data_IF_730797966741
#
_entry.id   IF_730797966741
#
_cell.length_a   1.000
_cell.length_b   1.000
_cell.length_c   1.000
_cell.angle_alpha   90.00
_cell.angle_beta   90.00
_cell.angle_gamma   90.00
#
_symmetry.space_group_name_H-M   'P 1'
#
loop_
_entity.id
_entity.type
_entity.pdbx_description
1 polymer ?
#
# COMPACT_ATOMS: atom_id res chain seq x y z
N UNK A 1 16.44 -54.59 37.33
CA UNK A 1 16.38 -53.45 36.27
C UNK A 1 14.61 -52.42 36.72
N UNK A 2 14.14 -53.39 37.88
CA UNK A 2 12.82 -52.56 38.40
C UNK A 2 12.95 -50.76 38.99
N UNK A 3 14.21 -51.58 40.18
CA UNK A 3 14.41 -50.33 40.66
C UNK A 3 15.14 -49.19 39.93
N UNK A 4 15.71 -49.45 38.82
CA UNK A 4 16.67 -48.28 37.80
C UNK A 4 15.21 -47.62 37.48
N UNK A 5 14.44 -48.06 36.80
CA UNK A 5 13.34 -47.53 35.93
C UNK A 5 12.45 -46.84 36.83
N UNK A 6 12.19 -46.99 38.19
CA UNK A 6 11.36 -46.19 39.27
C UNK A 6 12.73 -44.83 40.00
N UNK A 7 13.82 -44.92 39.68
CA UNK A 7 14.72 -43.92 40.15
C UNK A 7 14.50 -42.69 38.90
N UNK A 8 14.37 -43.40 37.48
CA UNK A 8 14.47 -42.49 36.45
C UNK A 8 12.92 -41.69 36.27
N UNK A 9 11.73 -42.48 36.88
CA UNK A 9 10.79 -42.35 37.08
C UNK A 9 10.69 -40.76 38.08
N UNK A 10 11.01 -41.02 38.95
CA UNK A 10 11.52 -39.97 40.43
C UNK A 10 12.48 -38.87 40.10
N UNK A 11 13.55 -39.57 39.71
CA UNK A 11 14.46 -38.41 38.96
C UNK A 11 13.60 -37.38 37.73
N UNK A 12 12.70 -38.20 37.23
CA UNK A 12 11.83 -37.18 35.86
C UNK A 12 10.58 -36.19 36.39
N UNK A 13 10.37 -37.04 37.31
CA UNK A 13 9.40 -36.36 38.32
C UNK A 13 10.12 -35.44 39.24
N UNK A 14 11.33 -34.91 39.81
CA UNK A 14 11.61 -34.19 40.08
C UNK A 14 12.42 -33.49 39.56
N UNK A 15 12.55 -33.51 38.68
CA UNK A 15 13.27 -32.29 37.49
C UNK A 15 12.00 -31.75 36.75
N UNK A 16 11.21 -32.39 37.09
CA UNK A 16 9.77 -31.86 36.09
C UNK A 16 8.96 -30.76 36.91
N UNK A 17 9.22 -30.87 38.64
CA UNK A 17 8.45 -30.50 39.37
C UNK A 17 9.59 -28.74 39.60
N UNK A 18 10.97 -29.37 40.03
CA UNK A 18 12.29 -28.63 39.85
C UNK A 18 11.87 -27.39 38.40
N UNK A 19 12.21 -27.57 37.40
CA UNK A 19 11.55 -27.07 36.31
C UNK A 19 10.41 -25.55 36.48
N UNK A 20 9.48 -26.25 36.95
CA UNK A 20 8.07 -25.75 37.19
C UNK A 20 7.98 -24.48 38.73
N UNK A 21 9.37 -24.56 39.12
CA UNK A 21 9.80 -24.07 40.28
C UNK A 21 10.89 -23.03 40.26
N UNK A 22 11.35 -23.39 39.37
CA UNK A 22 12.69 -22.41 38.78
C UNK A 22 12.21 -21.06 37.98
N UNK A 23 11.30 -21.25 37.50
CA UNK A 23 10.44 -20.41 36.87
C UNK A 23 9.96 -18.37 37.08
N UNK A 24 9.68 -18.79 38.83
CA UNK A 24 8.74 -17.78 38.65
C UNK A 24 10.42 -17.06 40.20
N UNK A 25 11.68 -17.64 39.96
CA UNK A 25 13.05 -17.19 41.17
C UNK A 25 13.46 -16.26 40.83
N UNK A 26 13.27 -15.82 38.78
CA UNK A 26 13.39 -14.53 38.05
C UNK A 26 12.79 -13.76 38.55
N UNK A 27 11.52 -13.74 39.20
CA UNK A 27 10.40 -12.60 39.19
C UNK A 27 10.32 -11.18 40.22
N UNK A 28 10.33 -10.62 39.40
CA UNK A 28 10.76 -9.03 40.31
C UNK A 28 10.14 -9.33 41.79
N UNK A 29 10.42 -8.88 42.60
CA UNK A 29 10.83 -8.72 44.23
C UNK A 29 9.02 -8.16 44.43
N UNK A 30 8.78 -7.36 43.76
CA UNK A 30 7.48 -6.83 43.99
C UNK A 30 6.15 -7.78 43.61
N UNK A 31 6.59 -8.42 42.56
CA UNK A 31 5.47 -9.31 41.89
C UNK A 31 5.45 -10.37 42.88
N UNK A 32 6.35 -10.50 43.32
CA UNK A 32 6.49 -12.07 44.01
C UNK A 32 5.46 -11.73 45.28
N UNK A 33 5.68 -10.31 45.78
CA UNK A 33 4.81 -10.28 47.24
C UNK A 33 3.20 -10.43 46.39
N UNK A 34 2.85 -9.63 45.51
CA UNK A 34 1.35 -9.54 45.00
C UNK A 34 0.72 -10.92 44.79
N UNK A 35 1.56 -11.57 44.06
CA UNK A 35 1.34 -13.03 44.22
C UNK A 35 0.83 -13.74 45.25
N UNK A 36 1.97 -13.93 46.31
CA UNK A 36 2.20 -14.47 47.61
C UNK A 36 0.60 -13.97 48.38
N UNK A 37 0.60 -12.58 48.32
CA UNK A 37 -0.45 -12.20 49.25
C UNK A 37 -2.16 -13.06 48.45
N UNK A 38 -2.24 -12.91 46.69
CA UNK A 38 -3.30 -13.55 46.47
C UNK A 38 -3.85 -14.46 46.97
N UNK A 39 -2.04 -15.92 46.73
CA UNK A 39 -2.00 -17.46 47.20
C UNK A 39 -2.52 -17.38 49.07
N UNK A 40 -2.86 -16.28 49.58
CA UNK A 40 -3.09 -16.19 51.22
C UNK A 40 -4.05 -16.20 50.98
N UNK A 41 -4.99 -15.83 49.73
CA UNK A 41 -6.65 -16.16 50.03
C UNK A 41 -7.14 -17.12 49.85
N UNK A 42 -8.21 -17.98 51.27
CA UNK A 42 -8.53 -19.41 51.03
C UNK A 42 -8.87 -19.22 49.63
N UNK A 43 -9.75 -18.63 48.77
CA UNK A 43 -9.98 -19.18 47.39
C UNK A 43 -8.99 -19.63 46.04
N UNK A 44 -7.87 -19.54 46.72
CA UNK A 44 -6.65 -19.73 45.57
C UNK A 44 -5.77 -20.57 46.15
N UNK A 45 -5.35 -20.32 47.61
CA UNK A 45 -4.50 -21.40 47.97
C UNK A 45 -4.27 -22.67 48.21
N UNK A 46 -5.65 -23.31 47.70
CA UNK A 46 -5.67 -24.47 47.74
C UNK A 46 -5.90 -25.16 45.87
N UNK A 47 -5.23 -24.38 44.86
CA UNK A 47 -5.39 -24.36 43.70
C UNK A 47 -4.11 -24.94 43.14
N UNK A 48 -3.89 -25.76 41.84
CA UNK A 48 -2.93 -25.95 41.19
C UNK A 48 -2.66 -24.83 40.68
N UNK A 49 -1.12 -24.73 39.87
CA UNK A 49 -0.58 -23.98 39.02
C UNK A 49 -1.42 -24.01 38.01
N UNK A 50 -1.96 -25.28 37.59
CA UNK A 50 -2.69 -25.43 36.01
C UNK A 50 -4.13 -24.73 35.66
N UNK A 51 -4.53 -24.66 37.15
CA UNK A 51 -6.27 -23.94 37.68
C UNK A 51 -5.71 -22.50 37.83
N UNK A 52 -4.94 -22.19 39.02
CA UNK A 52 -4.09 -20.51 39.05
C UNK A 52 -4.26 -19.79 36.96
N UNK A 53 -3.67 -20.60 36.29
CA UNK A 53 -2.91 -20.14 35.00
C UNK A 53 -4.38 -19.55 34.39
N UNK A 54 -5.54 -20.42 34.36
CA UNK A 54 -6.85 -20.30 33.88
C UNK A 54 -7.70 -19.39 34.20
N UNK A 55 -7.71 -19.45 36.16
CA UNK A 55 -8.13 -18.60 36.65
C UNK A 55 -8.63 -17.24 36.35
N UNK A 56 -9.46 -16.42 36.07
CA UNK A 56 -9.47 -15.17 35.51
C UNK A 56 -9.38 -13.96 36.77
N UNK A 57 -10.48 -14.28 38.20
CA UNK A 57 -10.25 -13.70 39.39
C UNK A 57 -8.82 -13.68 39.76
N UNK A 58 -7.79 -14.74 39.71
CA UNK A 58 -6.88 -14.76 40.54
C UNK A 58 -5.97 -13.71 39.41
N UNK A 59 -5.98 -14.16 38.20
CA UNK A 59 -5.16 -13.03 37.28
C UNK A 59 -6.02 -11.58 37.55
N UNK A 60 -6.82 -11.51 37.69
CA UNK A 60 -7.17 -9.63 38.11
C UNK A 60 -6.59 -9.23 39.59
N UNK A 61 -6.24 -10.46 40.82
CA UNK A 61 -6.51 -9.81 42.00
C UNK A 61 -4.70 -9.51 41.89
N UNK A 62 -3.78 -10.30 41.33
CA UNK A 62 -2.49 -10.58 41.04
C UNK A 62 -2.17 -9.48 40.39
N UNK A 63 -3.02 -8.78 39.08
CA UNK A 63 -2.39 -7.91 38.19
C UNK A 63 -2.83 -6.53 38.61
N UNK A 64 -4.06 -6.64 39.15
CA UNK A 64 -4.16 -5.42 39.63
C UNK A 64 -3.56 -4.71 40.59
N UNK A 65 -3.19 -5.97 42.09
CA UNK A 65 -1.67 -5.23 42.73
C UNK A 65 -0.35 -5.08 42.16
N UNK A 66 -0.07 -5.84 40.80
CA UNK A 66 1.42 -5.51 40.23
C UNK A 66 1.30 -4.07 39.67
N UNK A 67 0.15 -3.92 39.03
CA UNK A 67 0.22 -2.88 38.27
C UNK A 67 0.32 -1.55 39.64
N UNK A 68 -0.38 -1.83 40.57
CA UNK A 68 0.09 -1.16 41.46
C UNK A 68 1.56 -0.57 42.36
N UNK A 69 2.20 -2.13 42.56
CA UNK A 69 3.34 -2.13 43.02
C UNK A 69 4.59 -2.32 42.41
N UNK A 70 4.55 -2.81 41.24
CA UNK A 70 5.78 -2.70 40.42
C UNK A 70 5.93 -1.96 38.93
N UNK A 71 7.02 -1.53 38.84
CA UNK A 71 7.09 -0.76 37.72
C UNK A 71 6.17 -1.29 36.67
N UNK A 72 6.38 -0.55 35.08
CA UNK A 72 5.81 -1.10 33.95
C UNK A 72 6.67 -1.84 33.16
N UNK A 73 8.42 -2.11 33.46
CA UNK A 73 8.96 -2.97 32.65
C UNK A 73 9.33 -4.16 33.57
N UNK A 74 9.07 -3.93 35.12
CA UNK A 74 8.78 -5.07 35.98
C UNK A 74 7.38 -6.08 36.10
N UNK A 75 6.60 -5.52 35.45
CA UNK A 75 4.86 -5.69 35.25
C UNK A 75 5.10 -6.95 33.59
N UNK A 76 5.51 -6.22 33.14
CA UNK A 76 6.01 -7.21 31.94
C UNK A 76 6.81 -8.11 31.79
N UNK A 77 7.86 -7.97 32.57
CA UNK A 77 8.65 -8.89 32.91
C UNK A 77 8.33 -10.10 33.96
N UNK A 78 7.19 -9.51 34.78
CA UNK A 78 6.43 -10.67 35.31
C UNK A 78 5.67 -11.46 34.30
N UNK A 79 5.00 -10.53 33.87
CA UNK A 79 4.09 -11.15 32.47
C UNK A 79 4.32 -12.22 31.43
N UNK A 80 5.62 -11.96 31.24
CA UNK A 80 6.66 -12.60 30.09
C UNK A 80 6.69 -14.09 30.99
N UNK A 81 7.30 -14.10 32.21
CA UNK A 81 7.42 -14.91 33.16
C UNK A 81 6.30 -16.14 33.46
N UNK A 82 5.42 -15.31 34.14
CA UNK A 82 4.02 -16.26 34.02
C UNK A 82 3.63 -16.77 32.76
N UNK A 83 3.35 -16.09 31.61
CA UNK A 83 2.56 -16.96 30.56
C UNK A 83 3.75 -17.83 30.33
N UNK A 84 4.90 -18.04 30.51
CA UNK A 84 5.79 -18.91 29.89
C UNK A 84 5.64 -19.93 30.81
N UNK A 85 5.25 -19.56 31.93
CA UNK A 85 5.53 -20.66 33.63
C UNK A 85 3.92 -21.40 33.04
N UNK A 86 2.58 -20.53 32.56
CA UNK A 86 1.88 -21.58 32.09
C UNK A 86 1.54 -22.10 30.84
N UNK A 87 2.79 -22.03 30.46
CA UNK A 87 2.58 -22.98 28.67
C UNK A 87 1.69 -22.11 27.37
N UNK A 88 1.05 -20.64 27.77
CA UNK A 88 0.04 -20.46 26.83
C UNK A 88 0.94 -19.83 25.49
N UNK A 89 0.66 -20.40 24.72
CA UNK A 89 1.28 -20.01 22.88
C UNK A 89 1.43 -18.32 22.86
N UNK A 90 2.63 -18.00 22.42
CA UNK A 90 3.04 -16.92 22.39
C UNK A 90 2.78 -16.33 21.08
N UNK A 91 1.99 -15.28 20.85
CA UNK A 91 1.50 -14.28 19.15
C UNK A 91 2.80 -14.50 18.55
N UNK A 92 2.99 -15.09 17.41
CA UNK A 92 3.70 -14.90 16.06
C UNK A 92 3.06 -14.40 14.89
N UNK A 93 2.81 -13.35 14.48
CA UNK A 93 2.32 -12.73 13.72
C UNK A 93 2.95 -12.20 12.54
N UNK A 94 4.38 -12.10 12.81
CA UNK A 94 5.76 -11.99 11.53
C UNK A 94 5.44 -11.89 10.46
N UNK A 95 5.56 -13.55 10.26
CA UNK A 95 5.37 -14.32 8.33
C UNK A 95 4.04 -13.43 7.82
N UNK A 96 3.22 -13.19 8.27
CA UNK A 96 1.65 -12.92 8.15
C UNK A 96 1.73 -11.42 7.79
N UNK A 97 2.23 -10.74 8.56
CA UNK A 97 2.93 -9.22 8.31
C UNK A 97 3.85 -8.75 7.46
N UNK A 98 4.97 -9.84 7.30
CA UNK A 98 5.56 -9.67 5.90
C UNK A 98 4.89 -10.01 4.56
N UNK A 99 4.55 -11.57 4.43
CA UNK A 99 3.73 -11.90 3.54
C UNK A 99 2.58 -11.13 3.38
N UNK A 100 1.68 -10.19 3.75
CA UNK A 100 0.45 -9.79 3.41
C UNK A 100 1.15 -8.19 2.92
N UNK A 101 2.06 -7.44 3.61
CA UNK A 101 2.01 -5.87 3.15
C UNK A 101 3.33 -6.06 2.03
N UNK A 102 3.85 -7.12 1.69
CA UNK A 102 4.79 -7.25 0.35
C UNK A 102 3.89 -7.53 -0.87
N UNK A 103 3.50 -8.42 -0.60
CA UNK A 103 2.25 -9.36 -1.38
C UNK A 103 1.29 -7.93 -2.16
N UNK A 104 0.68 -7.22 -0.90
CA UNK A 104 -0.06 -5.82 -1.43
C UNK A 104 0.55 -4.93 -2.38
N UNK A 105 2.07 -4.64 -1.85
CA UNK A 105 3.25 -3.97 -2.43
C UNK A 105 3.31 -4.11 -3.78
N UNK A 106 3.46 -5.85 -4.11
CA UNK A 106 3.63 -6.13 -5.55
C UNK A 106 2.71 -6.21 -6.25
N UNK A 107 1.25 -6.26 -5.88
CA UNK A 107 0.16 -5.59 -6.83
C UNK A 107 0.48 -4.27 -7.01
N UNK A 108 0.40 -3.19 -6.45
CA UNK A 108 -0.08 -1.82 -6.08
C UNK A 108 1.15 -1.49 -6.79
N UNK A 109 2.66 -1.88 -7.16
CA UNK A 109 4.05 -1.83 -8.18
C UNK A 109 3.41 -1.98 -9.50
N UNK A 110 2.72 -2.68 -10.05
CA UNK A 110 2.31 -3.58 -11.03
C UNK A 110 1.21 -2.92 -11.65
N UNK A 111 0.59 -2.59 -10.93
CA UNK A 111 -0.67 -1.73 -11.76
C UNK A 111 0.27 0.17 -11.80
N UNK A 112 0.95 0.70 -10.63
CA UNK A 112 1.52 1.58 -10.68
C UNK A 112 2.18 1.51 -11.44
N UNK A 113 2.97 0.48 -12.29
CA UNK A 113 3.64 0.24 -13.59
C UNK A 113 3.00 0.41 -15.10
N UNK A 114 2.17 0.03 -14.66
CA UNK A 114 1.26 0.06 -15.98
C UNK A 114 0.77 1.57 -16.13
N UNK A 115 0.35 2.27 -15.49
CA UNK A 115 0.34 3.27 -15.39
C UNK A 115 1.18 4.39 -16.47
N UNK A 116 2.71 4.17 -15.38
CA UNK A 116 3.62 4.36 -15.90
C UNK A 116 4.18 4.37 -17.75
N UNK A 117 3.70 2.96 -17.87
CA UNK A 117 4.19 2.40 -19.25
C UNK A 117 3.18 3.17 -20.21
N UNK A 118 2.14 3.66 -19.78
CA UNK A 118 0.82 4.31 -20.59
C UNK A 118 1.49 5.55 -20.81
N UNK A 119 2.11 6.32 -19.90
CA UNK A 119 2.73 7.67 -20.04
C UNK A 119 4.33 7.28 -20.66
N UNK A 120 5.16 6.68 -20.74
CA UNK A 120 6.08 6.49 -21.63
C UNK A 120 5.87 5.84 -23.26
N UNK A 121 5.34 5.61 -23.37
CA UNK A 121 4.48 4.64 -24.61
C UNK A 121 3.85 6.03 -25.35
N UNK A 122 3.46 6.97 -24.53
CA UNK A 122 2.93 8.47 -25.23
C UNK A 122 1.12 8.32 -25.42
N UNK A 123 0.66 6.99 -24.71
CA UNK A 123 -0.98 6.82 -25.10
C UNK A 123 -1.76 7.71 -24.39
N UNK A 124 -1.14 8.58 -23.52
CA UNK A 124 -1.67 9.83 -22.98
C UNK A 124 -0.63 11.18 -22.28
N UNK A 125 -1.02 11.81 -22.28
CA UNK A 125 -0.38 13.31 -21.99
C UNK A 125 -0.10 12.72 -20.46
N UNK A 126 1.08 13.66 -19.71
CA UNK A 126 1.30 13.60 -18.25
C UNK A 126 -0.11 14.91 -17.72
N UNK A 127 -0.11 14.88 -16.63
CA UNK A 127 -0.95 15.27 -15.82
C UNK A 127 -0.69 15.48 -14.27
N UNK A 128 -1.42 16.23 -13.69
CA UNK A 128 -1.28 16.65 -12.42
C UNK A 128 -1.33 15.67 -11.56
N UNK A 129 -2.46 14.34 -12.22
CA UNK A 129 -3.26 13.31 -11.01
C UNK A 129 -1.99 12.21 -11.25
N UNK A 130 -1.37 12.60 -12.52
CA UNK A 130 0.12 11.25 -12.85
C UNK A 130 1.05 12.12 -11.25
N UNK A 131 1.34 13.04 -11.49
CA UNK A 131 2.19 13.35 -10.42
C UNK A 131 1.92 13.31 -9.37
N UNK A 132 1.03 13.18 -8.79
CA UNK A 132 0.50 13.12 -7.44
C UNK A 132 0.24 11.60 -7.06
N UNK A 133 -0.21 11.12 -7.88
CA UNK A 133 0.13 9.38 -7.98
C UNK A 133 1.54 9.01 -7.73
N UNK A 134 2.44 9.43 -8.48
CA UNK A 134 3.59 9.55 -8.08
C UNK A 134 4.32 9.75 -7.16
N UNK A 135 4.00 10.85 -6.48
CA UNK A 135 4.54 11.36 -5.08
C UNK A 135 4.27 10.41 -4.01
N UNK A 136 2.50 10.21 -4.44
CA UNK A 136 1.71 8.96 -3.06
C UNK A 136 2.87 7.64 -3.38
N UNK A 137 3.35 7.30 -4.48
CA UNK A 137 3.55 5.73 -4.88
C UNK A 137 5.38 6.01 -4.24
N UNK A 138 5.95 7.66 -4.06
CA UNK A 138 7.33 7.21 -3.79
C UNK A 138 7.23 7.63 -2.07
N UNK A 139 6.29 8.33 -1.74
CA UNK A 139 5.93 7.87 -0.37
C UNK A 139 5.62 6.68 0.30
N UNK A 140 4.49 5.40 -0.46
CA UNK A 140 4.76 4.28 -0.24
C UNK A 140 5.68 3.42 0.18
N UNK A 141 6.46 3.41 -0.50
CA UNK A 141 8.13 2.99 -1.10
C UNK A 141 8.76 3.00 0.77
N UNK A 142 8.59 3.99 1.00
CA UNK A 142 9.46 4.18 2.72
C UNK A 142 8.50 3.66 3.63
N UNK A 143 6.81 4.15 3.30
CA UNK A 143 6.05 3.53 4.45
C UNK A 143 6.65 1.62 4.51
N UNK A 144 6.74 1.01 3.39
CA UNK A 144 6.80 -0.15 3.81
C UNK A 144 7.79 -0.82 3.46
N UNK A 145 9.14 0.27 3.70
CA UNK A 145 10.31 -0.50 4.14
C UNK A 145 10.26 -0.31 5.87
N UNK A 146 9.68 0.77 6.07
CA UNK A 146 9.30 0.77 7.89
C UNK A 146 8.60 -0.30 8.52
N UNK A 147 7.67 -0.73 7.60
CA UNK A 147 6.74 -2.17 8.20
C UNK A 147 7.71 -3.18 8.36
N UNK A 148 8.36 -3.14 7.33
CA UNK A 148 9.46 -4.72 7.21
C UNK A 148 10.39 -4.29 8.49
N UNK A 149 10.93 -3.12 8.93
CA UNK A 149 11.83 -2.85 10.21
C UNK A 149 11.09 -2.83 11.01
N UNK A 150 9.99 -2.48 11.38
CA UNK A 150 8.93 -2.79 12.62
C UNK A 150 8.54 -4.57 12.90
N UNK A 151 9.01 -5.33 12.21
CA UNK A 151 7.96 -6.59 12.14
C UNK A 151 9.22 -7.21 13.18
N UNK A 152 10.59 -6.87 13.27
CA UNK A 152 11.82 -7.66 14.28
C UNK A 152 11.65 -6.55 15.45
N UNK A 153 11.23 -5.50 15.49
CA UNK A 153 10.98 -4.72 16.75
C UNK A 153 9.92 -4.93 17.22
N UNK A 154 8.83 -6.04 17.22
CA UNK A 154 7.37 -6.56 18.20
C UNK A 154 6.20 -6.15 17.28
N UNK A 155 6.70 -5.72 15.68
CA UNK A 155 4.53 -6.17 14.93
C UNK A 155 4.20 -6.88 15.02
N UNK A 156 3.18 -8.10 15.28
CA UNK A 156 2.88 -9.17 15.77
C UNK A 156 3.38 -10.62 16.65
N UNK A 157 4.17 -9.56 17.66
CA UNK A 157 4.78 -9.89 18.53
C UNK A 157 3.47 -9.57 20.02
N UNK A 158 3.76 -10.48 20.77
CA UNK A 158 3.56 -9.58 22.46
C UNK A 158 4.35 -9.24 22.98
N UNK A 159 3.97 -7.99 23.78
CA UNK A 159 4.42 -6.77 24.47
C UNK A 159 5.53 -7.20 25.35
N UNK A 160 5.30 -8.12 26.22
CA UNK A 160 5.73 -8.63 27.30
C UNK A 160 7.62 -9.58 26.82
N UNK A 161 7.26 -9.62 25.20
CA UNK A 161 8.24 -10.93 24.72
C UNK A 161 9.64 -9.56 24.46
N UNK A 162 9.16 -8.28 24.75
CA UNK A 162 10.18 -7.44 23.59
C UNK A 162 10.76 -6.98 24.56
N UNK A 163 12.35 -6.61 24.38
CA UNK A 163 13.05 -5.75 25.36
C UNK A 163 12.69 -4.40 25.03
N UNK A 164 13.26 -3.54 26.69
CA UNK A 164 12.42 -1.98 26.78
C UNK A 164 13.33 -1.42 25.11
N UNK A 165 14.19 -1.35 24.54
CA UNK A 165 14.75 -0.61 23.72
C UNK A 165 13.81 -1.16 22.01
N UNK A 166 13.27 -2.52 22.34
CA UNK A 166 12.59 -2.70 21.02
C UNK A 166 10.66 -1.62 21.02
N UNK A 167 10.52 -2.14 22.22
CA UNK A 167 9.20 -1.44 22.82
C UNK A 167 9.22 0.38 21.80
N UNK A 168 10.53 1.27 22.68
CA UNK A 168 10.96 2.54 22.74
C UNK A 168 11.19 2.50 20.92
N UNK A 169 11.61 2.05 20.17
CA UNK A 169 12.30 1.87 18.70
C UNK A 169 10.76 1.43 17.70
N UNK A 170 9.71 0.51 18.35
CA UNK A 170 8.55 0.26 17.62
C UNK A 170 7.69 1.57 18.08
N UNK A 171 7.09 2.28 18.86
CA UNK A 171 6.69 3.75 19.28
C UNK A 171 6.82 4.53 18.59
N UNK A 172 8.12 5.03 18.31
CA UNK A 172 9.05 5.43 17.12
C UNK A 172 8.33 5.75 15.92
N UNK A 173 8.63 4.08 15.31
CA UNK A 173 8.15 4.25 14.50
C UNK A 173 6.38 4.11 13.77
N UNK A 174 5.93 3.93 14.97
CA UNK A 174 4.36 4.17 15.54
C UNK A 174 4.09 5.14 14.48
N UNK A 175 4.53 6.26 15.90
CA UNK A 175 4.60 7.45 14.55
C UNK A 175 4.79 8.15 13.23
N UNK A 176 5.84 7.56 12.74
CA UNK A 176 6.51 7.60 11.70
C UNK A 176 5.40 7.00 11.01
N UNK A 177 5.30 6.14 11.07
CA UNK A 177 4.12 4.97 9.83
C UNK A 177 2.46 5.74 10.26
N UNK A 178 2.31 6.51 11.06
CA UNK A 178 0.71 7.33 11.28
C UNK A 178 0.85 8.13 10.40
N UNK A 179 1.94 8.99 10.43
CA UNK A 179 2.66 10.15 9.82
C UNK A 179 1.93 10.12 8.29
N UNK A 180 3.14 9.25 7.56
CA UNK A 180 3.12 8.82 6.20
C UNK A 180 1.71 8.60 5.90
N UNK A 181 1.03 7.54 6.92
CA UNK A 181 -0.11 6.82 6.27
C UNK A 181 -1.02 8.13 6.13
N UNK A 182 -1.48 9.19 7.00
CA UNK A 182 -2.12 9.64 6.43
C UNK A 182 -2.01 10.92 5.64
N UNK A 183 -0.75 11.00 5.31
CA UNK A 183 -0.12 11.87 3.67
C UNK A 183 -0.17 11.26 2.61
N UNK A 184 0.18 10.09 2.79
CA UNK A 184 -0.01 8.82 1.44
C UNK A 184 -1.23 8.87 1.44
N UNK A 185 -2.53 8.90 1.75
CA UNK A 185 -4.02 8.63 1.84
C UNK A 185 -4.45 10.13 1.23
N UNK A 186 -4.43 11.19 2.15
CA UNK A 186 -4.24 12.48 1.39
C UNK A 186 -3.94 12.62 -0.20
N UNK A 187 -2.34 12.20 -0.75
CA UNK A 187 -2.24 12.45 -2.13
C UNK A 187 -2.63 11.71 -2.79
N UNK A 188 -3.01 10.80 -2.76
CA UNK A 188 -4.04 9.11 -3.12
C UNK A 188 -5.50 9.65 -3.65
N UNK A 189 -6.08 10.21 -2.51
CA UNK A 189 -7.39 11.11 -2.62
C UNK A 189 -7.35 11.91 -3.81
N UNK A 190 -6.37 13.06 -3.64
CA UNK A 190 -6.40 14.02 -4.02
C UNK A 190 -5.96 13.75 -5.60
N UNK A 191 -5.03 13.17 -5.75
CA UNK A 191 -4.99 12.41 -6.91
C UNK A 191 -6.51 11.94 -7.89
N UNK A 192 -7.22 11.16 -7.27
CA UNK A 192 -8.69 10.93 -7.59
C UNK A 192 -9.32 11.60 -7.98
N UNK A 193 -9.18 13.20 -6.82
CA UNK A 193 -10.38 13.88 -6.87
C UNK A 193 -10.12 14.79 -8.31
N UNK A 194 -8.37 14.94 -8.55
CA UNK A 194 -7.83 15.63 -9.88
C UNK A 194 -8.70 14.97 -10.73
N UNK A 195 -8.48 13.87 -11.14
CA UNK A 195 -9.06 12.72 -12.28
C UNK A 195 -10.53 12.75 -12.57
N UNK A 196 -11.27 12.93 -11.50
CA UNK A 196 -12.86 13.58 -11.44
C UNK A 196 -12.75 15.05 -12.03
N UNK A 197 -12.26 16.02 -11.89
CA UNK A 197 -12.35 16.91 -12.33
C UNK A 197 -11.49 17.15 -14.10
N UNK A 198 -11.20 15.92 -14.45
CA UNK A 198 -10.82 15.96 -15.56
C UNK A 198 -12.13 15.08 -16.41
N UNK A 199 -12.67 14.17 -15.74
CA UNK A 199 -14.05 13.56 -16.55
C UNK A 199 -15.10 14.12 -16.74
N UNK A 200 -15.14 14.63 -15.64
CA UNK A 200 -16.84 15.98 -15.54
C UNK A 200 -16.44 16.92 -15.73
N UNK A 201 -17.19 17.72 -16.81
CA UNK A 201 -16.64 19.02 -16.88
C UNK A 201 -17.51 20.33 -16.27
N UNK A 202 -18.78 19.62 -16.05
CA UNK A 202 -19.84 20.33 -15.28
C UNK A 202 -19.26 21.39 -13.97
N UNK A 203 -20.00 22.54 -14.12
CA UNK A 203 -19.03 23.54 -13.28
C UNK A 203 -19.72 22.95 -11.60
N UNK A 204 -20.85 22.74 -11.28
CA UNK A 204 -21.31 22.41 -9.71
C UNK A 204 -20.43 21.64 -9.51
N UNK A 205 -20.34 20.24 -10.47
CA UNK A 205 -19.74 19.17 -9.98
C UNK A 205 -17.80 19.36 -9.96
N UNK A 206 -17.64 20.67 -10.70
CA UNK A 206 -15.88 20.61 -9.94
C UNK A 206 -15.91 21.41 -9.05
N UNK A 207 -17.03 22.44 -8.51
CA UNK A 207 -16.83 22.99 -7.22
C UNK A 207 -16.87 22.19 -5.95
N UNK A 208 -17.81 21.38 -6.43
CA UNK A 208 -17.73 20.06 -4.90
C UNK A 208 -16.76 19.58 -5.19
N UNK A 209 -15.91 19.11 -6.36
CA UNK A 209 -14.90 18.63 -6.10
C UNK A 209 -13.60 19.30 -5.32
N UNK A 210 -13.08 20.60 -5.95
CA UNK A 210 -12.90 21.24 -5.19
C UNK A 210 -12.43 22.02 -3.87
N UNK A 211 -14.14 21.82 -3.34
CA UNK A 211 -14.19 21.78 -2.07
C UNK A 211 -13.75 20.57 -1.03
N UNK A 212 -14.30 19.69 -1.64
CA UNK A 212 -13.74 18.42 -1.34
C UNK A 212 -12.26 17.94 -1.37
N UNK A 213 -11.82 18.17 -2.12
CA UNK A 213 -10.18 18.45 -2.21
C UNK A 213 -9.42 19.12 -0.93
N UNK A 214 -9.98 20.73 -0.47
CA UNK A 214 -9.48 21.19 0.31
C UNK A 214 -9.88 20.84 1.66
N UNK A 215 -11.19 20.21 1.65
CA UNK A 215 -11.27 19.46 3.33
C UNK A 215 -10.41 18.50 3.50
N UNK A 216 -10.32 17.31 2.22
CA UNK A 216 -8.88 16.30 2.13
C UNK A 216 -7.52 16.96 2.69
N UNK A 217 -7.46 17.71 2.36
CA UNK A 217 -5.58 18.48 2.27
C UNK A 217 -5.82 18.64 3.92
N UNK A 218 -6.99 19.41 4.51
CA UNK A 218 -7.04 20.28 5.24
C UNK A 218 -7.05 19.27 6.87
N UNK A 219 -8.01 18.24 6.68
CA UNK A 219 -7.64 17.22 7.80
C UNK A 219 -6.50 16.62 7.75
N UNK A 220 -5.99 16.16 6.22
CA UNK A 220 -4.65 15.50 6.74
C UNK A 220 -3.55 16.54 7.14
N UNK A 221 -3.41 17.95 6.78
CA UNK A 221 -2.38 18.40 7.85
C UNK A 221 -3.01 18.97 8.95
N UNK A 222 -4.12 18.91 9.43
CA UNK A 222 -4.65 18.96 10.77
C UNK A 222 -3.92 17.54 11.63
N UNK A 223 -4.43 16.76 10.78
CA UNK A 223 -4.24 15.66 11.74
C UNK A 223 -2.63 15.13 11.88
N UNK A 224 -1.84 14.99 10.82
CA UNK A 224 -0.62 15.18 11.02
C UNK A 224 0.11 16.56 12.01
N UNK A 225 -0.93 17.35 12.13
CA UNK A 225 0.36 18.18 13.27
C UNK A 225 -0.56 17.80 14.72
N UNK A 226 -1.65 17.12 14.44
CA UNK A 226 -2.06 16.28 16.02
C UNK A 226 -1.42 15.26 16.63
N UNK A 227 -0.87 14.57 15.69
CA UNK A 227 0.13 13.41 15.53
C UNK A 227 1.58 13.92 16.13
N UNK A 228 1.78 14.62 16.20
CA UNK A 228 2.90 15.53 17.20
C UNK A 228 2.80 15.85 17.98
N UNK A 229 1.46 16.75 18.43
CA UNK A 229 0.83 17.36 19.63
C UNK A 229 0.47 16.24 20.25
N UNK A 230 0.09 15.22 19.80
CA UNK A 230 -0.54 14.46 21.15
C UNK A 230 0.19 14.04 22.39
N UNK A 231 1.63 14.29 22.30
CA UNK A 231 2.22 14.43 24.52
C UNK A 231 3.27 16.10 24.10
N UNK A 232 3.05 16.36 25.08
CA UNK A 232 4.43 17.65 25.45
C UNK A 232 5.19 16.86 26.44
N UNK A 233 6.66 17.03 26.35
CA UNK A 233 7.04 17.15 25.37
C UNK A 233 7.00 16.08 24.48
N UNK A 234 7.42 16.06 22.93
CA UNK A 234 7.29 15.09 21.72
C UNK A 234 8.26 13.83 21.92
N UNK A 235 9.23 13.56 23.23
CA UNK A 235 9.86 12.65 23.48
C UNK A 235 8.92 11.46 24.30
N UNK A 236 8.36 12.24 24.87
CA UNK A 236 7.13 11.46 25.85
C UNK A 236 6.04 10.20 24.92
N UNK A 237 6.41 10.10 23.69
CA UNK A 237 5.33 9.45 22.56
C UNK A 237 5.87 8.54 22.68
N UNK A 238 6.89 8.20 22.85
CA UNK A 238 8.53 6.94 22.44
C UNK A 238 9.11 6.38 23.84
N UNK A 239 9.20 7.55 24.73
CA UNK A 239 9.75 6.61 26.39
C UNK A 239 8.41 6.69 27.20
N UNK A 240 7.22 7.54 27.22
CA UNK A 240 6.19 7.39 28.15
C UNK A 240 5.55 6.26 28.05
N UNK A 241 5.92 5.34 28.13
CA UNK A 241 5.50 4.13 28.10
C UNK A 241 5.81 3.32 29.51
N UNK A 242 7.29 3.55 30.32
CA UNK A 242 8.03 3.42 31.30
C UNK A 242 7.14 3.99 32.48
N UNK A 243 6.45 5.06 32.58
CA UNK A 243 5.92 5.70 33.25
C UNK A 243 4.54 5.23 33.67
N UNK A 244 4.42 4.77 35.08
CA UNK A 244 3.14 4.32 35.26
C UNK A 244 1.92 5.45 35.47
N UNK A 245 2.29 6.19 35.21
CA UNK A 245 0.87 7.67 35.07
C UNK A 245 1.17 8.27 33.33
N UNK A 246 0.56 8.11 32.92
CA UNK A 246 1.15 8.69 31.36
C UNK A 246 0.81 10.23 31.57
N UNK A 247 1.86 10.82 31.82
CA UNK A 247 2.56 12.52 31.96
C UNK A 247 2.54 12.95 30.60
N UNK A 248 2.73 14.68 30.42
CA UNK A 248 2.67 15.01 29.18
C UNK A 248 1.41 14.81 27.79
N UNK A 249 0.08 13.92 28.60
CA UNK A 249 -0.64 13.98 27.68
C UNK A 249 -1.91 14.66 27.52
N UNK A 250 -1.97 15.05 26.00
CA UNK A 250 -2.17 16.41 25.52
C UNK A 250 -3.63 15.65 24.91
N UNK A 251 -3.38 14.79 23.80
CA UNK A 251 -4.39 14.30 23.15
C UNK A 251 -4.68 12.95 23.37
N UNK A 252 -5.68 12.02 23.43
CA UNK A 252 -5.81 10.83 23.51
C UNK A 252 -5.35 10.39 21.87
N UNK A 253 -4.59 9.32 21.95
CA UNK A 253 -3.91 8.73 20.57
C UNK A 253 -5.23 7.74 19.90
N UNK A 254 -6.02 7.03 20.66
CA UNK A 254 -7.03 6.49 20.04
C UNK A 254 -8.43 7.19 19.88
N UNK A 255 -8.69 8.35 20.66
CA UNK A 255 -9.59 9.44 20.25
C UNK A 255 -9.56 10.02 19.13
N UNK A 256 -7.75 10.39 18.69
CA UNK A 256 -7.25 11.13 17.53
C UNK A 256 -7.59 10.41 16.58
N UNK A 257 -7.35 9.07 16.68
CA UNK A 257 -7.22 8.09 15.73
C UNK A 257 -8.69 7.72 14.85
N UNK A 258 -9.99 7.76 16.40
CA UNK A 258 -10.64 7.36 15.89
C UNK A 258 -11.57 8.49 15.18
N UNK A 259 -11.38 9.39 15.37
CA UNK A 259 -11.91 10.95 14.72
C UNK A 259 -11.84 10.59 12.87
N UNK A 260 -10.09 10.43 13.65
CA UNK A 260 -9.50 10.53 11.90
C UNK A 260 -10.12 9.76 10.89
N UNK A 261 -10.19 8.34 11.40
CA UNK A 261 -10.99 7.16 10.64
C UNK A 261 -12.31 7.25 10.44
N UNK A 262 -13.19 7.95 11.24
CA UNK A 262 -14.38 8.69 10.81
C UNK A 262 -14.22 9.47 9.66
N UNK A 263 -13.90 10.52 9.83
CA UNK A 263 -14.02 11.44 8.80
C UNK A 263 -13.20 11.18 7.05
N UNK A 264 -12.16 10.15 7.79
CA UNK A 264 -11.75 9.59 6.05
C UNK A 264 -12.63 8.63 5.47
N UNK A 265 -13.60 8.07 6.46
CA UNK A 265 -14.74 6.84 6.05
C UNK A 265 -15.98 8.01 5.40
N UNK A 266 -16.31 8.85 6.11
CA UNK A 266 -17.40 9.88 5.48
C UNK A 266 -16.61 10.42 4.02
N UNK A 267 -15.88 11.16 4.31
CA UNK A 267 -14.94 11.24 2.53
C UNK A 267 -14.84 10.03 1.66
N UNK A 268 -14.30 8.90 1.56
CA UNK A 268 -14.70 7.85 1.23
C UNK A 268 -16.14 7.55 0.41
N UNK A 269 -17.34 7.86 1.18
CA UNK A 269 -18.53 7.38 1.25
C UNK A 269 -19.12 8.50 -0.15
N UNK A 270 -18.60 10.03 0.49
CA UNK A 270 -18.80 11.38 -0.36
C UNK A 270 -18.04 11.06 -1.58
N UNK A 271 -17.02 10.74 -1.64
CA UNK A 271 -16.32 10.55 -3.15
C UNK A 271 -16.97 9.24 -4.03
N UNK A 272 -17.46 8.52 -2.95
CA UNK A 272 -18.34 7.48 -4.08
C UNK A 272 -20.14 7.99 -4.66
N UNK A 273 -20.33 9.09 -3.57
CA UNK A 273 -21.61 9.64 -4.23
C UNK A 273 -21.58 10.84 -5.32
N UNK A 274 -20.27 11.43 -5.78
CA UNK A 274 -20.10 12.45 -6.31
C UNK A 274 -19.63 12.00 -8.24
N UNK A 275 -19.44 10.92 -8.57
CA UNK A 275 -19.16 10.19 -9.80
C UNK A 275 -20.73 10.07 -9.90
N UNK A 276 -22.00 8.92 -9.08
CA UNK A 276 -23.72 9.01 -8.79
C UNK A 276 -24.15 9.79 -9.64
N UNK A 277 -24.10 11.16 -8.71
CA UNK A 277 -24.81 12.08 -9.00
C UNK A 277 -24.83 12.93 -10.97
N UNK A 278 -23.89 12.26 -11.05
CA UNK A 278 -23.87 13.23 -12.42
C UNK A 278 -24.12 11.87 -13.62
N UNK A 279 -24.17 10.43 -13.43
CA UNK A 279 -24.87 9.77 -13.90
C UNK A 279 -26.68 9.81 -14.03
N UNK A 280 -26.72 10.45 -12.95
CA UNK A 280 -28.46 10.34 -13.08
C UNK A 280 -28.90 11.39 -14.06
N UNK A 281 -28.42 12.24 -14.26
CA UNK A 281 -28.33 13.63 -15.22
C UNK A 281 -28.47 13.39 -15.98
N UNK A 282 -27.86 12.37 -16.92
CA UNK A 282 -27.51 11.94 -17.91
C UNK A 282 -27.03 10.90 -18.82
N UNK A 283 -28.01 11.22 -20.00
CA UNK A 283 -28.14 9.67 -20.92
C UNK A 283 -26.80 9.54 -21.55
N UNK A 284 -25.58 8.90 -21.08
CA UNK A 284 -24.60 8.56 -21.47
C UNK A 284 -24.40 7.39 -22.09
N UNK A 285 -23.65 7.40 -23.25
CA UNK A 285 -23.28 6.32 -24.55
C UNK A 285 -22.72 5.42 -23.19
N UNK A 286 -22.94 4.48 -23.73
CA UNK A 286 -22.35 2.54 -22.90
C UNK A 286 -21.11 2.98 -22.29
N UNK A 287 -20.04 3.01 -23.34
CA UNK A 287 -18.81 3.62 -23.27
C UNK A 287 -18.20 4.16 -21.53
N UNK A 288 -19.16 5.75 -21.66
CA UNK A 288 -18.74 6.50 -20.21
C UNK A 288 -19.66 6.21 -19.11
N UNK A 289 -20.66 5.16 -19.57
CA UNK A 289 -21.76 4.23 -18.69
C UNK A 289 -20.45 3.11 -17.81
N UNK A 290 -19.76 2.76 -18.49
CA UNK A 290 -19.00 1.31 -17.79
C UNK A 290 -17.51 2.05 -17.29
N UNK A 291 -17.46 3.43 -17.36
CA UNK A 291 -15.80 3.95 -16.65
C UNK A 291 -16.27 4.17 -15.07
N UNK A 292 -17.44 4.50 -15.09
CA UNK A 292 -18.20 5.21 -13.90
C UNK A 292 -19.02 4.10 -13.17
N UNK A 293 -19.06 3.02 -14.01
CA UNK A 293 -19.14 2.00 -13.15
C UNK A 293 -18.14 1.01 -12.34
N UNK A 294 -17.03 0.94 -12.89
CA UNK A 294 -15.42 0.81 -12.35
C UNK A 294 -15.47 1.86 -11.81
N UNK A 295 -15.45 2.93 -11.53
CA UNK A 295 -15.56 3.72 -10.37
C UNK A 295 -16.31 3.62 -9.05
N UNK A 296 -17.39 3.15 -9.24
CA UNK A 296 -18.32 2.43 -8.29
C UNK A 296 -17.84 1.79 -7.49
N UNK A 297 -17.97 0.57 -8.61
CA UNK A 297 -16.99 -0.76 -7.54
C UNK A 297 -15.82 -0.28 -6.70
N UNK A 298 -15.03 0.44 -7.12
CA UNK A 298 -13.63 0.72 -6.66
C UNK A 298 -13.45 1.19 -5.30
N UNK A 299 -14.79 2.71 -5.53
CA UNK A 299 -15.19 3.37 -4.27
C UNK A 299 -15.82 2.53 -2.93
N UNK A 300 -16.51 1.19 -3.34
CA UNK A 300 -16.84 0.28 -2.15
C UNK A 300 -15.57 -0.46 -1.68
N UNK A 301 -15.17 -0.52 -2.58
CA UNK A 301 -14.02 -1.55 -1.94
C UNK A 301 -13.35 -0.81 -1.07
N UNK A 302 -13.09 0.34 -1.53
CA UNK A 302 -12.12 1.18 -0.51
C UNK A 302 -12.63 1.58 0.91
N UNK A 303 -14.07 1.92 0.56
CA UNK A 303 -14.67 2.46 2.05
C UNK A 303 -14.51 1.02 3.00
N UNK A 304 -14.66 -0.06 2.57
CA UNK A 304 -15.29 -1.56 3.10
C UNK A 304 -13.69 -1.99 3.47
N UNK A 305 -12.39 -1.45 3.11
CA UNK A 305 -11.52 -1.83 3.78
C UNK A 305 -10.96 -0.45 5.10
N UNK A 306 -11.90 0.87 4.37
CA UNK A 306 -11.69 1.78 5.66
C UNK A 306 -12.39 1.46 6.96
N UNK A 307 -13.49 0.91 6.41
CA UNK A 307 -14.37 0.23 7.68
C UNK A 307 -13.73 -0.75 8.45
N UNK A 308 -13.37 -1.81 8.24
CA UNK A 308 -12.30 -2.90 8.88
C UNK A 308 -10.93 -2.48 9.15
N UNK A 309 -10.57 -1.22 8.69
CA UNK A 309 -9.28 -0.65 9.80
C UNK A 309 -9.62 0.17 10.68
N UNK A 310 -10.68 0.93 10.81
CA UNK A 310 -11.24 1.36 11.81
C UNK A 310 -12.01 0.45 13.55
N UNK A 311 -12.19 -0.83 13.08
CA UNK A 311 -12.79 -1.94 13.56
C UNK A 311 -11.43 -2.48 14.42
N UNK A 312 -10.51 -2.36 13.85
CA UNK A 312 -8.99 -2.87 14.18
C UNK A 312 -8.63 -1.75 15.00
N UNK A 313 -8.78 -0.39 14.33
CA UNK A 313 -8.42 0.53 15.68
C UNK A 313 -8.75 0.50 16.69
N UNK A 314 -10.24 0.44 16.78
CA UNK A 314 -10.93 0.04 18.05
C UNK A 314 -11.15 -0.98 18.66
N UNK A 315 -10.27 -1.93 17.94
CA UNK A 315 -9.78 -2.91 19.19
C UNK A 315 -8.44 -3.24 19.76
N UNK A 316 -7.53 -2.21 18.79
CA UNK A 316 -5.97 -1.62 19.46
C UNK A 316 -6.02 -1.19 20.81
N UNK A 317 -7.14 -0.07 20.71
CA UNK A 317 -7.76 0.64 21.45
C UNK A 317 -8.21 0.57 22.68
N UNK A 318 -8.45 -0.47 23.01
CA UNK A 318 -8.75 -1.47 24.52
C UNK A 318 -8.03 -2.57 24.55
N UNK A 319 -7.30 -3.00 24.00
CA UNK A 319 -6.08 -4.02 24.62
C UNK A 319 -5.01 -3.47 25.53
N UNK A 320 -4.58 -4.32 25.95
CA UNK A 320 -3.78 -4.45 26.78
C UNK A 320 -2.58 -5.02 25.86
N UNK A 321 -2.29 -5.41 24.92
CA UNK A 321 -1.25 -6.01 23.83
C UNK A 321 -1.03 -5.13 23.03
N UNK A 322 -0.26 -4.26 23.05
CA UNK A 322 -0.45 -2.60 22.34
C UNK A 322 0.37 -3.26 21.17
N UNK A 323 1.49 -4.20 20.85
CA UNK A 323 2.08 -4.16 20.26
C UNK A 323 1.76 -5.66 18.90
N UNK A 324 1.20 -6.53 19.22
CA UNK A 324 0.16 -7.44 18.76
C UNK A 324 -0.48 -7.25 17.88
N UNK A 325 -1.69 -5.97 17.96
CA UNK A 325 -3.13 -5.56 18.31
C UNK A 325 -2.92 -4.13 17.30
N UNK A 326 -1.43 -3.99 17.57
CA UNK A 326 -1.38 -2.94 16.25
C UNK A 326 -1.38 -3.39 14.94
N UNK A 327 -0.96 -4.70 14.77
CA UNK A 327 -0.81 -5.45 13.42
C UNK A 327 -1.76 -5.33 12.99
N UNK A 328 -2.55 -5.05 13.45
CA UNK A 328 -4.06 -5.05 12.46
C UNK A 328 -4.32 -3.88 12.06
N UNK A 329 -4.52 -2.48 13.12
CA UNK A 329 -4.46 -1.57 12.44
C UNK A 329 -3.03 -1.29 11.18
N UNK A 330 -2.25 -1.75 11.42
CA UNK A 330 -0.95 -1.19 10.33
C UNK A 330 -1.13 -1.71 8.96
N UNK A 331 -1.29 -3.17 9.21
CA UNK A 331 -2.18 -4.21 8.07
C UNK A 331 -3.14 -3.67 7.14
N UNK A 332 -4.01 -3.15 7.49
CA UNK A 332 -5.35 -2.45 7.26
C UNK A 332 -4.86 -1.48 6.29
N UNK A 333 -3.71 -0.64 7.33
CA UNK A 333 -3.75 0.86 6.54
C UNK A 333 -2.63 0.83 5.04
N UNK A 334 -1.44 -0.52 5.35
CA UNK A 334 -1.03 -0.78 4.30
C UNK A 334 -2.36 -1.25 2.99
N UNK A 335 -2.97 -2.12 3.75
CA UNK A 335 -3.98 -2.51 2.57
C UNK A 335 -5.11 -1.57 1.52
N UNK A 336 -5.10 -0.20 2.70
CA UNK A 336 -5.27 0.65 2.38
C UNK A 336 -5.06 1.68 1.46
N UNK A 337 -3.66 1.56 1.42
CA UNK A 337 -2.93 2.83 0.80
C UNK A 337 -2.73 1.86 -0.48
N UNK A 338 -2.29 0.53 -0.66
CA UNK A 338 -2.25 -0.42 -1.49
C UNK A 338 -3.43 -0.54 -2.91
N UNK A 339 -4.33 -0.63 -2.16
CA UNK A 339 -5.76 -0.32 -2.54
C UNK A 339 -5.85 0.46 -3.52
N UNK A 340 -5.90 1.39 -2.32
CA UNK A 340 -5.84 3.17 -3.31
C UNK A 340 -5.39 3.69 -4.30
N UNK A 341 -3.66 2.82 -4.32
CA UNK A 341 -2.63 3.25 -5.88
C UNK A 341 -3.72 2.27 -6.59
N UNK A 342 -3.88 0.73 -6.43
CA UNK A 342 -4.24 0.23 -7.82
C UNK A 342 -5.65 0.04 -8.04
N UNK A 343 -6.41 1.19 -7.24
CA UNK A 343 -7.72 1.89 -8.00
C UNK A 343 -7.55 3.08 -8.61
N UNK A 344 -6.59 3.54 -8.51
CA UNK A 344 -6.41 4.98 -8.98
C UNK A 344 -5.28 4.98 -10.51
N UNK A 345 -4.73 3.83 -10.35
CA UNK A 345 -4.01 3.06 -11.59
C UNK A 345 -5.03 2.46 -12.58
N UNK A 346 -6.03 1.58 -12.37
CA UNK A 346 -6.66 0.87 -12.90
C UNK A 346 -7.61 1.28 -14.31
N UNK A 347 -7.70 2.85 -14.20
CA UNK A 347 -8.01 3.61 -15.63
C UNK A 347 -7.13 3.28 -16.55
N UNK A 348 -5.60 3.40 -16.68
CA UNK A 348 -4.38 3.53 -16.65
C UNK A 348 -4.40 2.24 -17.43
N UNK A 349 -4.21 0.94 -16.70
CA UNK A 349 -4.27 -0.09 -17.01
C UNK A 349 -4.75 -0.79 -17.77
N UNK A 350 -6.23 -0.06 -18.02
CA UNK A 350 -7.06 -0.34 -18.89
C UNK A 350 -6.89 0.18 -20.32
N UNK A 351 -6.51 1.47 -20.11
CA UNK A 351 -6.02 1.67 -21.47
C UNK A 351 -5.06 0.94 -22.04
N UNK A 352 -3.68 0.74 -21.54
CA UNK A 352 -3.17 -0.03 -21.58
C UNK A 352 -3.10 -1.32 -22.22
N UNK A 353 -3.90 -1.95 -21.45
CA UNK A 353 -4.17 -3.18 -22.23
C UNK A 353 -5.62 -3.23 -23.55
N UNK A 354 -6.00 -2.36 -23.77
CA UNK A 354 -6.51 -1.69 -25.16
C UNK A 354 -5.95 -1.45 -26.32
N UNK A 355 -5.29 -0.48 -25.59
CA UNK A 355 -4.25 0.16 -27.16
C UNK A 355 -3.50 -0.80 -27.11
N UNK A 356 -2.47 -1.54 -25.99
CA UNK A 356 -1.43 -2.73 -26.51
C UNK A 356 -1.92 -4.11 -27.26
N UNK A 357 -3.13 -4.27 -27.15
CA UNK A 357 -4.28 -5.33 -28.01
C UNK A 357 -4.09 -5.24 -29.26
N UNK A 358 -4.60 -3.25 -29.06
CA UNK A 358 -4.29 -2.80 -30.92
C UNK A 358 -3.30 -3.18 -31.80
N UNK A 359 -2.00 -2.39 -30.84
CA UNK A 359 -0.83 -2.51 -32.05
C UNK A 359 0.01 -3.95 -31.89
N UNK A 360 -0.53 -4.92 -31.11
CA UNK A 360 0.00 -6.18 -31.30
C UNK A 360 -0.84 -6.68 -32.01
N UNK A 361 -2.56 -6.67 -32.47
CA UNK A 361 -3.21 -6.93 -33.54
C UNK A 361 -2.39 -6.63 -34.82
N UNK A 362 -2.36 -5.59 -34.76
CA UNK A 362 -1.98 -4.24 -36.04
C UNK A 362 -0.50 -4.49 -36.83
N UNK A 363 0.83 -5.04 -36.19
CA UNK A 363 1.52 -5.81 -36.16
C UNK A 363 1.71 -7.34 -36.87
N UNK A 364 0.68 -7.99 -35.73
CA UNK A 364 0.36 -9.41 -36.33
C UNK A 364 -0.35 -9.01 -37.45
N UNK A 365 -0.96 -8.36 -37.94
CA UNK A 365 -2.02 -8.63 -39.15
C UNK A 365 -0.98 -8.13 -40.30
N UNK A 366 0.03 -7.21 -40.25
CA UNK A 366 1.25 -6.82 -41.05
C UNK A 366 2.36 -7.73 -41.26
N UNK A 367 2.51 -8.29 -40.23
CA UNK A 367 3.50 -9.82 -40.56
C UNK A 367 2.91 -10.63 -41.17
N UNK A 368 1.56 -11.05 -40.98
CA UNK A 368 0.63 -12.04 -42.20
C UNK A 368 0.43 -11.67 -43.53
N UNK A 369 0.16 -10.04 -43.72
CA UNK A 369 0.30 -9.61 -45.27
C UNK A 369 1.27 -9.26 -45.90
N UNK A 370 2.70 -9.37 -45.17
CA UNK A 370 4.03 -9.55 -45.52
C UNK A 370 4.73 -10.76 -46.44
N UNK A 371 3.84 -11.68 -45.69
CA UNK A 371 4.19 -13.35 -46.59
C UNK A 371 2.91 -13.82 -47.61
N UNK A 372 2.22 -12.54 -48.18
CA UNK A 372 0.95 -13.06 -48.69
C UNK A 372 0.95 -11.86 -49.86
N UNK A 373 0.80 -10.99 -49.68
CA UNK A 373 0.75 -9.99 -50.99
C UNK A 373 1.61 -9.88 -51.96
N UNK A 374 2.37 -10.49 -53.07
CA UNK A 374 2.24 -10.67 -54.36
C UNK A 374 1.55 -9.82 -54.83
N UNK A 375 1.82 -8.47 -55.15
CA UNK A 375 0.61 -7.37 -56.08
C UNK A 375 0.66 -7.83 -57.29
N UNK A 376 -0.51 -8.29 -58.26
CA UNK A 376 -0.75 -9.40 -58.98
C UNK A 376 -0.65 -8.19 -60.20
N UNK A 377 -0.57 -7.06 -59.84
CA UNK A 377 -0.33 -5.63 -60.98
C UNK A 377 1.27 -5.62 -61.07
N UNK A 378 1.99 -6.35 -60.02
CA UNK A 378 3.38 -5.94 -59.89
C UNK A 378 3.60 -7.65 -60.39
N UNK A 379 3.70 -8.64 -60.12
CA UNK A 379 3.72 -9.57 -61.07
C UNK A 379 2.78 -9.50 -62.82
N UNK A 380 2.41 -8.80 -63.18
CA UNK A 380 2.00 -8.10 -64.69
C UNK A 380 3.02 -7.83 -65.02
N UNK A 381 3.76 -6.59 -64.28
CA UNK A 381 4.99 -6.13 -64.86
C UNK A 381 5.94 -6.52 -65.23
N UNK A 382 6.09 -7.80 -64.10
CA UNK A 382 7.76 -8.57 -64.24
C UNK A 382 6.75 -9.61 -65.51
N UNK A 383 6.23 -9.51 -65.71
CA UNK A 383 5.88 -11.07 -66.43
C UNK A 383 5.89 -10.81 -67.97
N UNK A 384 5.41 -8.77 -68.25
CA UNK A 384 5.18 -8.88 -69.36
C UNK A 384 6.53 -7.98 -69.69
N UNK A 385 7.44 -7.88 -68.80
CA UNK A 385 8.97 -7.56 -69.31
C UNK A 385 9.75 -8.40 -68.96
N UNK A 386 9.77 -9.41 -68.56
CA UNK A 386 9.91 -11.49 -69.21
C UNK A 386 9.41 -11.79 -70.31
N UNK A 387 8.43 -11.05 -71.14
CA UNK A 387 8.16 -11.76 -72.16
C UNK A 387 8.92 -10.49 -73.21
N UNK A 388 8.98 -9.43 -72.87
CA UNK A 388 9.94 -8.62 -73.99
C UNK A 388 11.05 -8.94 -74.32
N UNK A 389 12.21 -9.35 -73.10
CA UNK A 389 13.08 -10.07 -72.68
C UNK A 389 13.34 -11.28 -73.75
N UNK A 390 12.64 -11.89 -73.75
CA UNK A 390 12.92 -12.95 -74.20
C UNK A 390 12.48 -13.03 -76.06
N UNK A 391 11.66 -11.81 -76.20
CA UNK A 391 11.31 -11.60 -77.70
C UNK A 391 12.50 -10.80 -77.99
N UNK A 392 12.96 -9.77 -77.55
CA UNK A 392 14.73 -9.56 -77.54
C UNK A 392 15.26 -10.34 -77.89
N UNK A 393 15.86 -11.43 -77.26
CA UNK A 393 16.61 -12.11 -77.18
C UNK A 393 16.63 -13.53 -78.60
N UNK A 394 15.77 -13.89 -79.24
CA UNK A 394 14.89 -14.84 -80.12
C UNK A 394 15.15 -13.97 -81.14
N UNK A 395 15.44 -13.13 -81.62
CA UNK A 395 15.55 -12.05 -82.85
C UNK A 395 16.87 -12.39 -83.79
N UNK A 396 16.65 -12.62 -84.88
CA UNK A 396 17.67 -13.63 -85.60
C UNK A 396 18.62 -12.44 -86.30
N UNK A 397 18.53 -11.11 -86.05
CA UNK A 397 19.76 -9.77 -86.73
C UNK A 397 20.10 -9.10 -85.28
N UNK A 398 21.33 -9.73 -84.46
CA UNK A 398 22.13 -8.86 -83.95
C UNK A 398 23.33 -8.70 -85.02
N UNK A 399 23.26 -7.25 -85.21
CA UNK A 399 24.70 -7.07 -85.93
C UNK A 399 24.64 -5.20 -85.52
N UNK A 400 26.10 -5.03 -85.09
CA UNK A 400 26.64 -3.35 -85.80
C UNK A 400 25.77 -2.54 -84.24
N UNK A 401 26.82 -1.40 -83.89
CA UNK A 401 26.90 -0.40 -83.12
C UNK A 401 27.12 0.61 -84.58
N UNK A 402 27.47 2.05 -84.10
CA UNK A 402 27.14 3.00 -82.85
C UNK A 402 26.68 4.07 -83.81
N UNK A 403 26.28 5.08 -82.61
CA UNK A 403 26.41 6.76 -82.64
C UNK A 403 25.51 7.77 -82.28
N UNK A 404 25.89 8.67 -81.82
CA UNK A 404 25.38 10.44 -81.59
C UNK A 404 24.16 11.23 -82.08
N UNK A 405 23.67 11.87 -81.56
CA UNK A 405 23.47 13.48 -82.06
C UNK A 405 21.48 13.54 -81.51
N UNK A 406 21.10 13.94 -80.12
CA UNK A 406 20.76 15.65 -80.14
C UNK A 406 19.44 15.39 -81.57
N UNK A 407 18.36 15.97 -80.35
CA UNK A 407 18.01 17.14 -79.65
C UNK A 407 16.54 17.74 -79.70
N UNK A 408 15.94 17.98 -78.72
CA UNK A 408 14.58 19.25 -79.03
C UNK A 408 13.41 18.59 -78.17
N UNK A 409 12.45 18.56 -78.04
CA UNK A 409 12.68 19.91 -76.82
C UNK A 409 10.86 20.09 -76.52
N UNK A 410 10.77 20.84 -75.19
CA UNK A 410 9.99 21.61 -74.43
C UNK A 410 8.76 20.70 -73.95
N UNK A 411 8.45 20.86 -72.33
CA UNK A 411 8.17 22.54 -72.05
C UNK A 411 8.06 22.46 -70.43
N UNK A 412 8.74 23.58 -69.71
CA UNK A 412 8.73 23.47 -68.39
C UNK A 412 7.90 25.01 -68.50
N UNK A 413 7.17 25.82 -67.35
CA UNK A 413 7.87 26.37 -66.21
C UNK A 413 7.28 26.13 -64.85
N UNK A 414 8.59 26.23 -64.06
CA UNK A 414 8.21 27.14 -62.35
C UNK A 414 7.41 27.51 -61.76
N UNK A 415 7.36 27.57 -60.45
CA UNK A 415 8.56 27.95 -59.67
C UNK A 415 7.95 27.99 -58.21
N UNK A 416 8.42 28.13 -57.27
CA UNK A 416 9.83 29.15 -56.59
C UNK A 416 9.96 29.13 -55.30
N UNK A 417 11.20 29.23 -55.10
CA UNK A 417 12.14 29.26 -53.71
C UNK A 417 11.64 29.72 -52.58
N UNK A 418 12.32 30.00 -51.58
CA UNK A 418 12.56 30.70 -50.28
C UNK A 418 13.85 30.03 -49.39
N UNK A 419 14.67 30.21 -49.45
CA UNK A 419 16.10 30.15 -48.45
C UNK A 419 16.10 31.78 -47.52
N UNK A 420 16.35 31.55 -46.56
CA UNK A 420 17.23 32.49 -45.83
C UNK A 420 17.49 31.94 -44.51
N UNK A 421 18.56 32.93 -43.43
CA UNK A 421 19.44 32.63 -42.56
C UNK A 421 19.16 33.59 -41.63
N UNK A 422 19.30 33.56 -40.13
CA UNK A 422 19.71 34.63 -39.14
C UNK A 422 19.23 34.70 -38.17
N UNK A 423 19.92 34.90 -36.91
CA UNK A 423 20.18 35.37 -35.71
C UNK A 423 19.02 35.84 -34.79
N UNK A 424 19.10 34.90 -33.88
CA UNK A 424 18.86 35.81 -32.10
C UNK A 424 18.29 36.75 -31.74
N UNK A 425 18.34 36.67 -29.96
CA UNK A 425 17.74 38.14 -29.43
C UNK A 425 16.47 38.38 -29.16
N UNK A 426 16.33 38.09 -28.04
CA UNK A 426 16.16 38.74 -26.91
C UNK A 426 14.86 39.59 -26.57
N UNK A 427 14.88 39.68 -25.04
CA UNK A 427 14.03 40.14 -24.55
C UNK A 427 12.56 41.20 -24.75
N UNK A 428 11.94 40.84 -23.48
CA UNK A 428 10.80 41.58 -22.35
C UNK A 428 9.75 42.03 -22.50
N UNK A 429 8.71 41.55 -21.96
CA UNK A 429 7.62 42.33 -20.88
C UNK A 429 6.33 42.78 -21.98
N UNK A 430 5.06 42.66 -21.68
CA UNK A 430 3.97 42.96 -20.63
C UNK A 430 3.22 41.92 -20.00
#
# INVERSE_FOLDING_TARGET
MLTLRLCILVGLLSLLSLTAAQSLADAPPCAIKCFGQALAQPDYASKTQAQLCVDQGFNNVVGACVQQACTVVESLSFLNITRTSCGLPEADYRNEARATSLGMFTVATFFFACRLAVKVLRFSPWRIDDTLMTVAYAFLIPFIVMIQYMIPQGLGLDIWVLNENQITSFLRLLLAVQTHYIFILAVIKASILYFFLRIFPDTKFRIAVWVTLAYDLFVGFIFIVLSFVQRQPTWLIWEGWRDKDPRGVVLDLNKLGLAHGGMNIALDVWMLVLPLTQLYKLNLKLRKKLGIMAMFCVGIFLTVVSIIRVHSLVYFATSSNATADARGTIIWSCIELCTGVVVSCMPNARQLLREGTRQFRDITTNLTQGTGASNPASQRALHERSLELRVAVNSPNATTAPGKGESSSLTTPTTSHGHSSFASDADLKV
#
